data_IF_022257095552
#
_entry.id   IF_022257095552
#
_cell.length_a   1.000
_cell.length_b   1.000
_cell.length_c   1.000
_cell.angle_alpha   90.00
_cell.angle_beta   90.00
_cell.angle_gamma   90.00
#
_symmetry.space_group_name_H-M   'P 1'
#
loop_
_entity.id
_entity.type
_entity.pdbx_description
1 polymer ?
#
# COMPACT_ATOMS: atom_id res chain seq x y z
N UNK A 1 15.44 -10.11 -19.93
CA UNK A 1 14.38 -8.77 -19.27
C UNK A 1 13.57 -9.89 -18.82
N UNK A 2 12.40 -10.27 -20.29
CA UNK A 2 11.49 -11.25 -20.04
C UNK A 2 11.38 -12.45 -19.71
N UNK A 3 12.27 -13.41 -19.58
CA UNK A 3 12.66 -14.67 -19.52
C UNK A 3 11.77 -14.71 -17.62
N UNK A 4 12.83 -13.71 -16.78
CA UNK A 4 13.04 -13.47 -15.75
C UNK A 4 10.98 -13.36 -15.22
N UNK A 5 10.78 -12.41 -15.74
CA UNK A 5 9.60 -11.85 -15.21
C UNK A 5 8.38 -13.22 -15.51
N UNK A 6 8.72 -13.60 -16.76
CA UNK A 6 7.92 -15.44 -17.19
C UNK A 6 8.07 -16.08 -15.93
N UNK A 7 9.35 -16.22 -15.38
CA UNK A 7 9.25 -17.45 -14.55
C UNK A 7 9.06 -17.31 -13.86
N UNK A 8 8.81 -16.01 -12.81
CA UNK A 8 9.25 -15.75 -11.30
C UNK A 8 7.16 -15.06 -11.20
N UNK A 9 7.09 -14.49 -12.07
CA UNK A 9 5.65 -14.22 -11.77
C UNK A 9 4.36 -14.79 -12.85
N UNK A 10 4.73 -14.71 -14.11
CA UNK A 10 3.52 -15.61 -14.84
C UNK A 10 3.43 -16.99 -14.76
N UNK A 11 4.56 -18.02 -14.39
CA UNK A 11 4.18 -19.24 -14.21
C UNK A 11 3.62 -19.50 -12.88
N UNK A 12 3.93 -19.20 -11.66
CA UNK A 12 3.05 -19.42 -10.96
C UNK A 12 1.46 -19.10 -10.16
N UNK A 13 1.32 -17.84 -11.06
CA UNK A 13 0.13 -17.17 -11.22
C UNK A 13 -0.63 -18.26 -12.10
N UNK A 14 -0.09 -18.44 -13.19
CA UNK A 14 -1.16 -19.48 -13.87
C UNK A 14 -1.41 -21.01 -13.25
N UNK A 15 -0.08 -21.40 -12.84
CA UNK A 15 -0.25 -22.76 -12.32
C UNK A 15 -1.28 -22.91 -10.87
N UNK A 16 -1.01 -21.40 -9.80
CA UNK A 16 -2.26 -21.37 -8.94
C UNK A 16 -3.50 -21.22 -9.91
N UNK A 17 -4.27 -20.30 -10.39
CA UNK A 17 -5.24 -20.43 -11.13
C UNK A 17 -5.45 -21.71 -11.93
N UNK A 18 -4.78 -22.40 -12.70
CA UNK A 18 -5.09 -23.77 -12.76
C UNK A 18 -5.33 -24.54 -12.13
N UNK A 19 -5.12 -24.50 -10.71
CA UNK A 19 -4.72 -25.79 -9.60
C UNK A 19 -6.45 -25.37 -8.72
N UNK A 20 -6.51 -24.24 -8.67
CA UNK A 20 -7.55 -23.73 -8.65
C UNK A 20 -9.20 -23.44 -9.01
N UNK A 21 -9.01 -23.31 -10.78
CA UNK A 21 -9.82 -23.89 -11.40
C UNK A 21 -10.42 -25.45 -11.82
N UNK A 22 -9.20 -26.38 -11.52
CA UNK A 22 -9.48 -27.70 -11.49
C UNK A 22 -10.48 -28.42 -10.42
N UNK A 23 -9.98 -27.59 -8.82
CA UNK A 23 -10.01 -27.68 -7.51
C UNK A 23 -11.87 -27.47 -7.44
N UNK A 24 -12.31 -26.11 -8.73
CA UNK A 24 -13.85 -25.25 -8.81
C UNK A 24 -14.30 -26.57 -9.60
N UNK A 25 -14.09 -27.51 -10.20
CA UNK A 25 -14.64 -28.03 -11.38
C UNK A 25 -15.02 -27.80 -12.79
N UNK A 26 -14.03 -26.62 -12.97
CA UNK A 26 -14.09 -26.11 -14.41
C UNK A 26 -14.42 -24.95 -14.54
N UNK A 27 -15.31 -24.15 -13.77
CA UNK A 27 -15.33 -22.65 -13.82
C UNK A 27 -14.80 -21.69 -13.22
N UNK A 28 -14.24 -21.11 -14.81
CA UNK A 28 -13.50 -19.93 -14.73
C UNK A 28 -13.87 -18.58 -13.74
N UNK A 29 -15.48 -18.28 -13.62
CA UNK A 29 -15.87 -17.00 -13.01
C UNK A 29 -15.06 -17.51 -11.56
N UNK A 30 -16.06 -18.79 -11.01
CA UNK A 30 -15.84 -18.83 -9.36
C UNK A 30 -13.97 -19.20 -9.17
N UNK A 31 -13.45 -19.83 -9.98
CA UNK A 31 -11.83 -19.58 -9.61
C UNK A 31 -10.97 -18.30 -9.70
N UNK A 32 -11.64 -16.88 -10.40
CA UNK A 32 -10.84 -16.06 -10.36
C UNK A 32 -11.42 -14.87 -9.05
N UNK A 33 -12.82 -15.49 -9.02
CA UNK A 33 -13.16 -14.81 -7.37
C UNK A 33 -12.49 -15.39 -6.34
N UNK A 34 -12.05 -16.79 -6.19
CA UNK A 34 -11.62 -17.60 -5.22
C UNK A 34 -9.81 -16.69 -5.00
N UNK A 35 -9.34 -17.04 -6.51
CA UNK A 35 -8.12 -16.49 -6.50
C UNK A 35 -7.94 -15.00 -6.01
N UNK A 36 -8.96 -13.87 -5.85
CA UNK A 36 -8.99 -13.07 -5.52
C UNK A 36 -8.89 -12.55 -4.28
N UNK A 37 -10.44 -13.60 -3.69
CA UNK A 37 -10.07 -13.69 -2.31
C UNK A 37 -8.88 -14.36 -1.22
N UNK A 38 -8.15 -15.17 -1.77
CA UNK A 38 -6.71 -15.49 -1.76
C UNK A 38 -5.93 -14.36 -1.55
N UNK A 39 -5.67 -13.84 -2.75
CA UNK A 39 -4.34 -12.64 -2.30
C UNK A 39 -4.78 -11.42 -1.63
N UNK A 40 -6.20 -11.12 -1.73
CA UNK A 40 -6.98 -10.64 -0.68
C UNK A 40 -6.29 -10.94 0.84
N UNK A 41 -6.55 -12.05 1.08
CA UNK A 41 -6.62 -12.53 2.71
C UNK A 41 -4.93 -12.19 2.92
N UNK A 42 -4.57 -13.17 2.09
CA UNK A 42 -2.70 -12.39 2.31
C UNK A 42 -2.23 -11.46 2.16
N UNK A 43 -2.70 -10.29 1.54
CA UNK A 43 -2.72 -8.84 1.50
C UNK A 43 -3.26 -8.51 2.59
N UNK A 44 -4.09 -8.68 3.42
CA UNK A 44 -4.91 -7.99 4.84
C UNK A 44 -3.89 -7.99 5.85
N UNK A 45 -3.26 -8.20 6.03
CA UNK A 45 -2.03 -8.19 7.01
C UNK A 45 -1.32 -5.98 6.48
N UNK A 46 -0.86 -6.31 5.07
CA UNK A 46 -0.63 -5.61 4.72
C UNK A 46 -1.16 -4.03 4.78
N UNK A 47 -2.59 -4.44 4.44
CA UNK A 47 -3.35 -3.69 4.06
C UNK A 47 -3.74 -2.71 5.72
N UNK A 48 -3.78 -3.89 6.92
CA UNK A 48 -3.89 -3.33 8.26
C UNK A 48 -2.69 -2.39 8.76
N UNK A 49 -1.65 -2.77 8.17
CA UNK A 49 -0.32 -1.85 8.18
C UNK A 49 -0.48 -0.46 7.81
N UNK A 50 -0.97 -0.24 6.24
CA UNK A 50 -1.41 1.05 5.73
C UNK A 50 -2.45 1.48 6.40
N UNK A 51 -3.44 1.15 7.16
CA UNK A 51 -4.47 1.96 7.46
C UNK A 51 -3.99 2.54 9.03
N UNK A 52 -2.93 1.93 9.57
CA UNK A 52 -2.43 2.16 10.96
C UNK A 52 -1.59 3.88 10.70
N UNK A 53 -0.82 3.42 9.42
CA UNK A 53 -0.07 4.93 9.01
C UNK A 53 -0.72 5.94 8.72
N UNK A 54 -2.14 5.40 7.77
CA UNK A 54 -2.96 6.64 7.31
C UNK A 54 -3.69 7.51 8.45
N UNK A 55 -3.78 6.63 9.75
CA UNK A 55 -4.19 7.26 10.92
C UNK A 55 -3.42 8.26 11.60
N UNK A 56 -1.99 7.33 11.46
CA UNK A 56 -1.48 8.53 12.22
C UNK A 56 -0.98 9.39 11.28
N UNK A 57 -0.83 9.28 10.03
CA UNK A 57 -1.37 11.00 9.04
C UNK A 57 -1.99 12.16 9.52
N UNK A 58 -3.47 11.29 9.82
CA UNK A 58 -4.37 12.20 10.04
C UNK A 58 -4.38 12.66 11.23
N UNK A 59 -3.82 12.51 12.37
CA UNK A 59 -3.60 13.29 13.67
C UNK A 59 -2.99 14.48 13.31
N UNK A 60 -1.79 13.93 12.71
CA UNK A 60 -1.11 14.92 12.37
C UNK A 60 -1.12 16.52 11.65
N UNK A 61 -2.38 16.35 10.77
CA UNK A 61 -3.19 17.43 9.79
C UNK A 61 -3.39 18.31 10.68
N UNK A 62 -3.77 18.40 11.64
CA UNK A 62 -3.75 19.88 12.47
C UNK A 62 -2.23 20.51 12.45
N UNK A 63 -1.20 19.43 12.59
CA UNK A 63 -0.21 20.32 13.09
C UNK A 63 0.55 20.58 12.03
N UNK A 64 0.47 19.79 10.75
CA UNK A 64 0.81 20.37 9.38
C UNK A 64 0.14 21.88 8.96
N UNK A 65 -1.16 22.09 9.68
CA UNK A 65 -2.03 22.67 9.17
C UNK A 65 -1.45 24.30 9.94
N UNK A 66 -1.06 23.67 10.69
CA UNK A 66 0.07 25.23 11.85
C UNK A 66 1.06 25.28 11.27
N UNK A 67 1.99 24.57 10.93
CA UNK A 67 3.17 25.09 10.24
C UNK A 67 2.84 25.33 9.07
N UNK A 68 1.77 25.27 8.16
CA UNK A 68 1.84 25.84 6.85
C UNK A 68 0.81 27.24 7.22
N UNK A 69 0.18 27.85 8.55
CA UNK A 69 -0.18 28.58 8.48
C UNK A 69 0.81 29.47 8.98
N UNK A 70 1.98 29.35 9.83
CA UNK A 70 3.20 29.67 10.38
C UNK A 70 4.69 30.36 8.93
N UNK A 71 4.36 29.37 8.20
CA UNK A 71 5.30 29.35 7.08
C UNK A 71 5.15 29.95 6.02
N UNK A 72 3.73 30.37 5.47
CA UNK A 72 2.98 30.71 4.18
C UNK A 72 3.78 31.26 3.54
N UNK A 73 4.56 32.25 3.91
CA UNK A 73 5.69 32.81 2.90
C UNK A 73 7.05 32.69 2.59
N UNK A 74 7.57 31.41 3.42
CA UNK A 74 8.68 31.25 3.91
C UNK A 74 8.57 29.37 3.11
N UNK A 75 9.08 29.15 1.74
CA UNK A 75 8.25 28.00 0.96
C UNK A 75 9.79 26.82 1.37
N UNK A 76 11.20 27.09 1.80
CA UNK A 76 12.18 26.36 2.51
C UNK A 76 11.86 25.98 3.46
N UNK A 77 12.00 27.18 4.33
CA UNK A 77 11.36 26.64 5.65
C UNK A 77 10.37 25.87 6.23
N UNK A 78 8.99 26.25 5.74
CA UNK A 78 7.93 24.91 5.50
C UNK A 78 8.43 23.83 5.13
N UNK A 79 9.48 23.44 4.45
CA UNK A 79 9.64 22.06 4.10
C UNK A 79 10.38 21.53 4.94
N UNK A 80 11.50 22.06 5.71
CA UNK A 80 12.51 22.02 6.56
C UNK A 80 11.67 21.37 7.86
N UNK A 81 10.49 22.52 8.40
CA UNK A 81 9.84 21.57 9.66
C UNK A 81 9.00 21.21 8.96
N UNK A 82 7.92 20.81 7.60
CA UNK A 82 7.26 19.42 7.60
C UNK A 82 7.87 18.12 7.64
N UNK A 83 9.40 18.17 7.33
CA UNK A 83 10.25 17.00 7.24
C UNK A 83 10.21 17.15 9.03
N UNK A 84 10.82 18.08 9.61
CA UNK A 84 11.00 17.59 10.92
C UNK A 84 9.98 17.39 11.73
N UNK A 85 9.01 17.23 11.45
CA UNK A 85 7.81 17.21 11.94
C UNK A 85 7.35 15.60 12.27
N UNK A 86 7.30 15.37 10.61
CA UNK A 86 7.23 14.18 10.43
C UNK A 86 8.62 12.85 11.21
N UNK A 87 9.61 13.67 11.02
CA UNK A 87 10.44 12.92 12.06
C UNK A 87 10.45 12.26 13.40
N UNK A 88 10.25 13.43 13.95
CA UNK A 88 9.81 14.02 15.39
C UNK A 88 8.70 12.48 15.99
N UNK A 89 7.32 12.67 15.08
CA UNK A 89 6.71 12.00 15.17
C UNK A 89 6.40 10.44 14.56
N UNK A 90 7.24 10.02 13.97
CA UNK A 90 7.96 8.94 13.28
C UNK A 90 6.95 8.61 12.49
N UNK A 91 6.31 9.01 11.87
CA UNK A 91 5.73 8.79 10.45
C UNK A 91 5.78 9.35 9.44
N UNK A 92 6.48 8.07 8.20
CA UNK A 92 6.83 8.14 7.34
C UNK A 92 5.37 8.58 5.73
N UNK A 93 5.95 10.05 5.18
CA UNK A 93 4.59 10.40 4.74
C UNK A 93 4.71 9.02 2.88
N UNK A 94 6.01 8.55 3.06
CA UNK A 94 6.35 7.28 2.09
C UNK A 94 5.27 5.93 2.66
N UNK A 95 4.95 5.84 3.67
CA UNK A 95 4.00 4.87 4.69
C UNK A 95 2.66 4.74 4.12
N UNK A 96 1.88 6.41 3.23
CA UNK A 96 0.92 6.32 2.30
C UNK A 96 0.55 5.94 1.21
N UNK A 97 2.00 6.07 0.45
CA UNK A 97 1.90 5.65 -0.73
C UNK A 97 2.18 3.93 -1.44
N UNK A 98 2.27 3.23 -0.20
CA UNK A 98 2.23 2.24 -0.37
C UNK A 98 0.71 0.83 0.17
N UNK A 99 0.42 0.93 -0.58
CA UNK A 99 -0.85 0.37 -0.43
C UNK A 99 -0.97 -0.64 0.36
#
# INVERSE_FOLDING_TARGET
MVWLWQTIFYQPLLNLLVFIYNLVGGDMGIAIIVLTVLIKLILWPLSQQTLKSQKAMQRLQPQVAEIKAKYKDQKDKLAQELMQLYQRERVSPLSSCLP
#
